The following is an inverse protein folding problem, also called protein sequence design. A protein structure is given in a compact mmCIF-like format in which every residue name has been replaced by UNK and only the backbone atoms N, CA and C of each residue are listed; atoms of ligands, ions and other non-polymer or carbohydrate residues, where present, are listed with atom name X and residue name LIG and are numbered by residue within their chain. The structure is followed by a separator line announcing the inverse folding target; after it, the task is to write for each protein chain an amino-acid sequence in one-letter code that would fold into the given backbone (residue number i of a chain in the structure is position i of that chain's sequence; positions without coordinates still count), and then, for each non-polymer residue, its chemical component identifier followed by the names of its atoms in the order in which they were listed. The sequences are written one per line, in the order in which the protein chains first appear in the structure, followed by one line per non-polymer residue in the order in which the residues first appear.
data_IF_622670946079
#
_entry.id   IF_622670946079
#
_cell.length_a   1.000
_cell.length_b   1.000
_cell.length_c   1.000
_cell.angle_alpha   90.00
_cell.angle_beta   90.00
_cell.angle_gamma   90.00
#
_symmetry.space_group_name_H-M   'P 1'
#
loop_
_entity.id
_entity.type
_entity.pdbx_description
1 polymer ?
#
# COMPACT_ATOMS: atom_id res chain seq x y z
N UNK A 1 36.21 9.99 -17.45
CA UNK A 1 35.58 9.35 -16.46
C UNK A 1 34.73 8.83 -15.26
N UNK A 2 33.50 8.67 -15.40
CA UNK A 2 32.16 9.13 -14.67
C UNK A 2 32.65 9.44 -13.30
N UNK A 3 32.05 10.03 -12.55
CA UNK A 3 32.26 10.02 -10.61
C UNK A 3 30.54 9.58 -10.78
N UNK A 4 30.84 8.11 -10.18
CA UNK A 4 30.02 7.40 -9.94
C UNK A 4 29.84 7.87 -8.63
N UNK A 5 30.47 8.13 -7.58
CA UNK A 5 30.18 8.37 -5.84
C UNK A 5 29.81 9.67 -5.57
N UNK A 6 28.44 10.17 -6.35
CA UNK A 6 27.67 11.16 -5.85
C UNK A 6 26.24 10.71 -5.49
N UNK A 7 25.63 9.10 -5.92
CA UNK A 7 23.95 8.59 -5.37
C UNK A 7 24.26 7.39 -4.23
N UNK A 8 25.15 7.44 -3.35
CA UNK A 8 24.99 6.80 -2.41
C UNK A 8 24.75 7.42 -1.30
N UNK A 9 23.27 6.40 -0.84
CA UNK A 9 22.65 6.54 0.38
C UNK A 9 23.59 7.04 1.70
N UNK A 10 23.64 8.28 2.27
CA UNK A 10 24.59 8.26 3.43
C UNK A 10 24.33 7.26 4.15
N UNK A 11 25.23 6.67 4.78
CA UNK A 11 24.85 5.87 6.24
C UNK A 11 23.63 6.37 7.11
N UNK A 12 24.47 7.28 7.67
CA UNK A 12 23.24 7.81 8.85
C UNK A 12 21.86 7.83 7.99
N UNK A 13 21.11 8.15 7.00
CA UNK A 13 19.82 8.10 6.11
C UNK A 13 19.90 6.55 6.11
N UNK A 14 20.55 5.39 6.26
CA UNK A 14 20.49 3.65 6.16
C UNK A 14 20.11 3.84 7.61
N UNK A 15 21.09 4.06 8.16
CA UNK A 15 20.59 4.00 10.06
C UNK A 15 19.15 4.23 10.45
N UNK A 16 18.59 5.28 10.10
CA UNK A 16 17.69 6.35 10.67
C UNK A 16 16.64 5.25 9.57
N UNK A 17 16.60 4.71 8.45
CA UNK A 17 15.85 3.81 7.82
C UNK A 17 15.18 2.85 8.74
N UNK A 18 16.67 2.17 9.03
CA UNK A 18 16.99 0.57 9.59
C UNK A 18 15.70 0.58 10.77
N UNK A 19 16.21 2.04 11.71
CA UNK A 19 15.54 2.20 13.07
C UNK A 19 14.21 2.21 12.53
N UNK A 20 13.44 3.12 11.93
CA UNK A 20 11.74 3.15 11.50
C UNK A 20 11.43 1.89 10.79
N UNK A 21 11.97 1.51 10.01
CA UNK A 21 11.30 0.32 8.86
C UNK A 21 11.63 -0.83 9.44
N UNK A 22 12.70 -0.94 10.43
CA UNK A 22 13.57 -2.23 10.51
C UNK A 22 14.16 -3.20 9.46
N UNK A 23 14.13 -3.17 8.08
CA UNK A 23 14.62 -3.41 7.01
C UNK A 23 16.23 -3.50 7.39
N UNK A 24 16.88 -4.29 6.73
CA UNK A 24 18.57 -4.70 6.76
C UNK A 24 18.72 -3.75 6.32
N UNK A 25 20.45 -3.23 6.37
CA UNK A 25 21.31 -2.52 5.02
C UNK A 25 21.32 -3.39 3.69
N UNK A 26 21.46 -4.32 3.51
CA UNK A 26 21.59 -5.22 1.95
C UNK A 26 19.89 -5.11 1.87
N UNK A 27 19.09 -5.36 2.56
CA UNK A 27 17.52 -4.83 1.76
C UNK A 27 17.27 -3.35 1.51
N UNK A 28 17.82 -2.58 2.00
CA UNK A 28 17.50 -0.53 1.98
C UNK A 28 18.71 -0.54 0.60
N UNK A 29 19.75 -1.11 0.84
CA UNK A 29 20.72 -0.83 -0.65
C UNK A 29 19.51 -1.64 -1.98
N UNK A 30 19.28 -2.41 -1.75
CA UNK A 30 18.47 -3.66 -2.96
C UNK A 30 17.05 -2.71 -3.01
N UNK A 31 16.51 -1.94 -2.12
CA UNK A 31 15.30 -1.01 -2.22
C UNK A 31 15.73 0.13 -3.06
N UNK A 32 16.92 0.70 -2.49
CA UNK A 32 17.39 1.88 -3.25
C UNK A 32 18.10 2.06 -4.25
N UNK A 33 18.59 0.22 -4.43
CA UNK A 33 18.81 0.10 -6.40
C UNK A 33 18.03 0.13 -6.96
N UNK A 34 16.75 -0.71 -6.35
CA UNK A 34 15.69 -0.48 -7.20
C UNK A 34 14.34 0.85 -7.54
N UNK A 35 14.20 1.82 -6.46
CA UNK A 35 14.14 2.91 -6.18
C UNK A 35 14.65 3.78 -7.56
N UNK A 36 16.22 3.52 -8.03
CA UNK A 36 16.51 4.70 -8.84
C UNK A 36 16.46 3.86 -10.41
N UNK A 37 16.12 2.30 -10.12
CA UNK A 37 15.86 1.66 -11.51
C UNK A 37 14.45 2.29 -12.29
N UNK A 38 13.44 2.52 -11.23
CA UNK A 38 12.21 3.38 -11.50
C UNK A 38 12.37 4.53 -11.95
N UNK A 39 12.85 5.45 -11.20
CA UNK A 39 13.24 6.93 -11.09
C UNK A 39 14.20 6.95 -12.26
N UNK A 40 13.22 7.07 -13.99
CA UNK A 40 14.32 6.93 -15.32
C UNK A 40 14.31 8.36 -15.69
N UNK A 41 13.80 9.55 -14.82
CA UNK A 41 13.99 10.77 -15.12
C UNK A 41 15.24 11.63 -13.88
N UNK A 42 15.77 10.53 -13.29
CA UNK A 42 16.45 11.19 -12.54
C UNK A 42 16.24 12.17 -11.79
N UNK A 43 15.16 12.23 -11.11
CA UNK A 43 14.43 13.24 -10.22
C UNK A 43 14.39 13.06 -8.38
N UNK A 44 14.93 11.95 -8.47
CA UNK A 44 14.82 12.20 -7.01
C UNK A 44 13.42 11.34 -6.10
N UNK A 45 12.92 11.35 -6.91
CA UNK A 45 11.25 10.73 -6.86
C UNK A 45 10.63 10.08 -7.43
N UNK A 46 9.53 8.97 -7.30
CA UNK A 46 8.73 8.57 -7.76
C UNK A 46 7.79 8.92 -8.37
N UNK A 47 7.45 9.05 -9.51
CA UNK A 47 6.01 9.61 -9.97
C UNK A 47 5.14 8.20 -9.88
N UNK A 48 3.62 8.87 -10.18
CA UNK A 48 2.28 7.44 -10.63
C UNK A 48 2.76 7.13 -11.75
N UNK A 49 3.37 7.41 -12.83
CA UNK A 49 4.08 6.87 -13.83
C UNK A 49 5.46 6.14 -13.91
N UNK A 50 6.08 5.66 -13.22
CA UNK A 50 7.27 4.87 -12.66
C UNK A 50 6.28 4.01 -12.02
N UNK A 51 5.90 3.96 -11.41
CA UNK A 51 4.84 2.89 -11.04
C UNK A 51 4.19 1.89 -12.01
N UNK A 52 3.61 2.46 -12.91
CA UNK A 52 2.96 1.96 -14.07
C UNK A 52 3.73 1.00 -14.87
N UNK A 53 5.21 2.13 -15.17
CA UNK A 53 6.00 1.22 -15.50
C UNK A 53 7.04 -0.23 -14.97
N UNK A 54 6.18 -0.55 -13.77
CA UNK A 54 6.07 -1.94 -13.22
C UNK A 54 5.45 -2.85 -13.56
N UNK A 55 6.21 -4.17 -14.77
CA UNK A 55 5.54 -4.49 -15.78
C UNK A 55 4.38 -5.69 -14.64
N UNK A 56 4.98 -6.06 -12.92
CA UNK A 56 4.21 -7.22 -12.30
C UNK A 56 3.04 -6.31 -11.48
N UNK A 57 2.82 -4.89 -11.37
CA UNK A 57 1.87 -4.07 -11.30
C UNK A 57 1.11 -3.42 -12.14
N UNK A 58 1.14 -3.48 -13.48
CA UNK A 58 0.56 -3.43 -14.58
C UNK A 58 -0.11 -4.24 -14.81
N UNK A 59 0.68 -5.84 -14.63
CA UNK A 59 -0.66 -6.71 -15.06
C UNK A 59 -1.92 -7.50 -13.98
N UNK A 60 -1.29 -6.20 -12.81
CA UNK A 60 -2.55 -7.18 -11.43
C UNK A 60 -3.26 -5.96 -11.36
N UNK A 61 -4.78 -6.88 -11.54
CA UNK A 61 -5.85 -5.94 -11.67
C UNK A 61 -5.91 -4.87 -9.98
N UNK A 62 -5.31 -4.53 -9.13
CA UNK A 62 -5.01 -4.32 -8.11
C UNK A 62 -4.03 -3.29 -8.49
N UNK A 63 -3.12 -2.83 -9.08
CA UNK A 63 -1.95 -2.14 -9.27
C UNK A 63 -2.07 -0.81 -9.30
N UNK A 64 -3.25 -0.29 -10.09
CA UNK A 64 -3.41 1.13 -9.83
C UNK A 64 -3.85 1.23 -8.28
N UNK A 65 -4.54 0.56 -7.63
CA UNK A 65 -4.87 0.61 -6.74
C UNK A 65 -3.89 0.96 -5.48
N UNK A 66 -3.10 -0.08 -5.70
CA UNK A 66 -2.25 -0.06 -4.81
C UNK A 66 -1.01 0.85 -4.99
N UNK A 67 -1.22 1.45 -5.86
CA UNK A 67 -0.49 2.86 -6.47
C UNK A 67 -1.23 3.75 -5.80
N UNK A 68 -2.59 3.93 -5.99
CA UNK A 68 -3.64 5.39 -5.16
C UNK A 68 -3.21 5.24 -3.79
N UNK A 69 -2.55 3.96 -3.05
CA UNK A 69 -3.03 4.04 -1.58
C UNK A 69 -1.59 3.95 -0.93
N UNK A 70 -0.53 4.01 -1.89
CA UNK A 70 1.11 4.48 -1.59
C UNK A 70 1.15 5.94 -1.59
N UNK A 71 0.35 6.58 -2.60
CA UNK A 71 0.75 8.24 -2.49
C UNK A 71 -0.60 8.63 -1.58
N UNK A 72 -1.46 7.85 -1.02
CA UNK A 72 -2.44 8.65 -0.50
C UNK A 72 -1.83 8.36 1.05
N UNK A 73 -0.79 7.65 1.25
CA UNK A 73 -0.26 7.21 2.60
C UNK A 73 0.87 8.10 2.99
N UNK A 74 1.62 7.89 1.79
CA UNK A 74 2.70 9.62 1.75
C UNK A 74 2.12 11.00 2.04
N UNK A 75 1.06 11.16 1.26
CA UNK A 75 0.61 12.71 1.54
C UNK A 75 -0.22 12.90 2.75
N UNK A 76 -0.54 12.05 3.71
CA UNK A 76 -1.31 12.21 4.72
C UNK A 76 -0.11 13.19 6.22
N UNK A 77 1.15 13.22 5.13
CA UNK A 77 2.69 13.68 6.32
C UNK A 77 2.60 15.09 6.08
N UNK A 78 1.80 15.77 5.36
CA UNK A 78 1.09 17.07 5.68
C UNK A 78 2.09 17.81 4.67
N UNK A 79 2.64 17.73 3.59
CA UNK A 79 3.63 18.47 2.63
C UNK A 79 3.37 17.91 1.19
N UNK A 80 2.56 18.60 0.19
CA UNK A 80 2.61 18.54 -1.52
C UNK A 80 1.24 17.52 -1.82
N UNK A 81 0.55 18.36 -2.31
CA UNK A 81 -0.35 17.53 -3.34
C UNK A 81 0.13 16.96 -4.95
N UNK A 82 1.86 17.31 -4.90
CA UNK A 82 2.22 16.54 -5.78
C UNK A 82 2.45 14.68 -5.47
N UNK A 83 1.71 14.24 -6.53
CA UNK A 83 1.91 12.84 -6.66
C UNK A 83 3.75 12.08 -6.69
N UNK A 84 4.28 12.44 -6.12
CA UNK A 84 5.91 12.20 -5.74
C UNK A 84 6.33 11.58 -4.64
N UNK A 85 6.91 10.48 -4.77
CA UNK A 85 7.49 9.83 -3.23
C UNK A 85 8.38 10.04 -3.13
N UNK A 86 9.50 10.03 -2.55
CA UNK A 86 10.77 10.04 -1.95
C UNK A 86 11.31 8.53 -1.51
N UNK A 87 12.41 8.60 -1.32
CA UNK A 87 13.01 7.45 -1.32
C UNK A 87 12.61 7.00 0.52
N UNK A 88 12.79 7.92 1.39
CA UNK A 88 12.15 7.71 2.22
C UNK A 88 10.47 7.03 2.49
N UNK A 89 9.55 7.78 2.29
CA UNK A 89 8.20 7.11 2.15
C UNK A 89 8.18 5.74 1.06
N UNK A 90 8.95 5.54 0.20
CA UNK A 90 8.61 4.23 -0.71
C UNK A 90 9.13 3.18 0.18
N UNK A 91 10.35 3.18 0.76
CA UNK A 91 10.69 2.23 2.34
C UNK A 91 9.91 2.28 2.93
N UNK A 92 9.27 3.58 3.78
CA UNK A 92 8.07 3.39 4.54
C UNK A 92 7.41 2.74 4.11
N UNK A 93 6.35 3.07 3.02
CA UNK A 93 5.59 1.98 2.47
C UNK A 93 5.73 0.73 2.24
N UNK A 94 6.67 0.40 1.89
CA UNK A 94 7.28 -1.33 1.54
C UNK A 94 7.19 -1.93 3.36
N UNK A 95 8.10 -1.25 4.12
CA UNK A 95 8.11 -1.71 5.54
C UNK A 95 6.37 -2.16 5.56
N UNK A 96 4.67 -1.82 5.45
CA UNK A 96 3.87 -2.25 5.76
C UNK A 96 3.50 -3.46 5.34
N UNK A 97 4.24 -3.89 4.13
CA UNK A 97 4.27 -5.38 3.75
C UNK A 97 5.59 -6.27 3.87
N UNK A 98 6.24 -5.70 5.53
CA UNK A 98 6.77 -7.00 6.16
C UNK A 98 6.13 -7.87 6.56
N UNK A 99 6.54 -9.04 6.66
CA UNK A 99 5.97 -10.63 7.57
C UNK A 99 6.13 -9.73 8.94
N UNK A 100 5.06 -10.36 9.82
CA UNK A 100 5.21 -9.53 11.08
C UNK A 100 6.15 -10.73 11.68
N UNK A 101 7.35 -10.00 12.31
CA UNK A 101 8.12 -10.91 13.38
C UNK A 101 7.55 -10.81 14.83
N UNK A 102 7.47 -12.33 14.81
CA UNK A 102 7.03 -12.50 16.78
C UNK A 102 8.15 -11.68 17.67
N UNK A 103 9.35 -11.37 16.80
CA UNK A 103 10.32 -11.04 18.08
C UNK A 103 10.80 -9.44 17.48
N UNK A 104 10.34 -8.35 16.66
CA UNK A 104 10.85 -7.76 16.35
C UNK A 104 9.67 -7.01 16.30
N UNK A 105 8.58 -5.62 16.90
CA UNK A 105 7.55 -5.37 16.68
C UNK A 105 7.99 -3.79 15.87
N UNK A 106 7.43 -3.91 14.74
CA UNK A 106 7.78 -2.68 13.61
C UNK A 106 6.37 -1.96 13.97
N UNK A 107 6.34 -0.84 14.39
CA UNK A 107 5.08 -0.28 14.65
C UNK A 107 3.97 -0.14 13.19
N UNK A 108 5.06 0.86 11.98
CA UNK A 108 4.37 0.31 10.78
C UNK A 108 3.71 -0.78 9.69
N UNK A 109 3.81 -2.25 10.29
CA UNK A 109 3.74 -3.60 10.04
C UNK A 109 2.72 -4.04 10.76
N UNK A 110 1.97 -3.20 11.89
CA UNK A 110 0.58 -3.85 12.65
C UNK A 110 -0.39 -4.03 11.82
N UNK A 111 -1.39 -4.96 12.72
CA UNK A 111 -2.58 -5.46 12.24
C UNK A 111 -3.39 -4.15 12.08
N UNK A 112 -3.29 -3.55 12.24
CA UNK A 112 -4.06 -1.96 12.27
C UNK A 112 -3.77 -1.55 11.01
N UNK A 113 -2.08 -1.04 11.19
CA UNK A 113 -1.61 -0.69 9.87
C UNK A 113 -2.09 -1.18 8.55
N UNK A 114 -1.94 -2.43 8.55
CA UNK A 114 -2.28 -3.54 7.09
C UNK A 114 -3.64 -3.49 6.98
N UNK A 115 -4.67 -2.96 8.02
CA UNK A 115 -5.71 -2.94 7.82
C UNK A 115 -6.37 -1.18 7.37
N UNK A 116 -5.63 -0.64 7.74
CA UNK A 116 -5.78 0.72 7.20
C UNK A 116 -5.13 1.04 5.51
N UNK A 117 -4.17 0.07 5.56
CA UNK A 117 -3.63 0.45 4.31
C UNK A 117 -4.90 -0.60 3.06
N UNK A 118 -5.17 -1.53 3.75
CA UNK A 118 -6.03 -1.88 3.00
C UNK A 118 -7.47 -1.57 2.24
N UNK A 119 -7.93 -0.50 3.74
CA UNK A 119 -9.11 0.59 3.74
C UNK A 119 -8.91 0.96 2.86
N UNK A 120 -7.71 2.09 2.79
CA UNK A 120 -7.27 2.71 1.84
C UNK A 120 -7.11 2.67 0.18
N UNK A 121 -7.06 1.38 -0.28
CA UNK A 121 -7.30 0.80 -1.82
C UNK A 121 -8.71 0.71 -1.46
N UNK A 122 -9.64 0.41 -1.03
CA UNK A 122 -11.31 0.48 -1.18
C UNK A 122 -11.97 2.16 -1.30
N UNK A 123 -11.47 3.13 -0.12
CA UNK A 123 -11.66 4.62 0.23
C UNK A 123 -11.33 5.31 -1.31
N UNK A 124 -11.72 5.09 -2.51
CA UNK A 124 -11.34 5.60 -3.41
C UNK A 124 -11.60 7.50 -3.97
N UNK A 125 -12.49 8.00 -2.90
CA UNK A 125 -12.87 9.56 -2.79
C UNK A 125 -11.72 10.14 -1.45
N UNK A 126 -11.17 8.98 -0.85
CA UNK A 126 -10.32 9.34 0.87
C UNK A 126 -11.69 10.02 1.57
N UNK A 127 -12.45 9.64 1.76
CA UNK A 127 -13.65 10.36 2.68
C UNK A 127 -13.55 9.62 3.76
N UNK A 128 -12.46 8.68 4.14
CA UNK A 128 -12.77 7.65 5.41
C UNK A 128 -13.97 6.75 5.81
N UNK A 129 -14.83 6.55 4.27
CA UNK A 129 -15.57 5.62 4.70
C UNK A 129 -16.04 4.68 3.10
N UNK A 130 -15.90 3.67 3.06
CA UNK A 130 -16.37 2.55 1.86
C UNK A 130 -18.04 2.70 1.75
N UNK A 131 -18.18 3.61 0.57
CA UNK A 131 -19.28 2.98 -0.02
C UNK A 131 -19.73 1.56 -1.08
N UNK A 132 -20.81 1.39 -0.96
CA UNK A 132 -21.26 0.30 -2.05
C UNK A 132 -21.12 0.39 -3.18
N UNK A 133 -20.51 1.27 -3.62
CA UNK A 133 -20.48 1.63 -5.42
C UNK A 133 -18.32 1.26 -5.68
N UNK A 134 -17.72 2.16 -4.17
CA UNK A 134 -16.15 1.77 -4.22
C UNK A 134 -16.01 0.35 -3.91
N UNK A 135 -16.81 -0.02 -3.16
CA UNK A 135 -16.67 -1.46 -2.80
C UNK A 135 -16.73 -2.72 -4.21
N UNK A 136 -17.99 -2.39 -4.85
CA UNK A 136 -18.33 -2.91 -6.18
C UNK A 136 -17.16 -3.00 -7.15
N UNK A 137 -16.14 -1.32 -7.63
CA UNK A 137 -15.60 -0.83 -8.31
C UNK A 137 -14.57 -2.10 -8.10
N UNK A 138 -13.66 -1.93 -6.94
CA UNK A 138 -12.59 -3.38 -6.48
C UNK A 138 -12.87 -4.64 -6.51
N UNK A 139 -14.39 -5.15 -6.05
CA UNK A 139 -14.72 -6.49 -6.31
C UNK A 139 -15.34 -6.24 -7.66
N UNK A 140 -14.68 -5.80 -8.97
CA UNK A 140 -15.12 -6.10 -10.25
C UNK A 140 -13.68 -6.16 -10.89
N UNK A 141 -13.03 -5.69 -10.32
CA UNK A 141 -11.25 -5.43 -10.55
C UNK A 141 -10.79 -7.06 -10.37
N UNK A 142 -11.29 -7.21 -9.25
CA UNK A 142 -10.49 -8.97 -8.59
C UNK A 142 -10.92 -9.70 -9.19
N UNK A 143 -12.33 -9.92 -9.38
CA UNK A 143 -13.12 -10.99 -9.94
C UNK A 143 -12.87 -11.04 -11.70
N UNK A 144 -13.02 -9.83 -12.11
CA UNK A 144 -13.07 -9.77 -13.35
C UNK A 144 -14.35 -10.28 -14.30
N UNK A 145 -14.45 -11.29 -15.52
CA UNK A 145 -15.54 -11.63 -16.23
C UNK A 145 -16.20 -12.93 -15.69
N UNK A 146 -15.60 -13.42 -14.12
CA UNK A 146 -16.39 -14.71 -13.56
C UNK A 146 -17.70 -14.23 -12.95
N UNK A 147 -17.95 -13.43 -12.32
CA UNK A 147 -19.28 -12.81 -11.95
C UNK A 147 -20.02 -12.29 -12.50
N UNK A 148 -21.30 -12.25 -12.90
CA UNK A 148 -22.59 -11.45 -13.03
C UNK A 148 -22.76 -10.00 -12.55
N UNK A 149 -22.78 -9.23 -13.10
CA UNK A 149 -23.53 -7.73 -12.03
C UNK A 149 -24.40 -8.17 -11.65
N UNK A 150 -25.37 -8.98 -11.31
CA UNK A 150 -26.24 -9.16 -10.34
C UNK A 150 -25.69 -9.59 -9.05
N UNK A 151 -25.39 -10.97 -9.60
CA UNK A 151 -24.13 -11.58 -8.38
C UNK A 151 -23.46 -11.13 -7.60
N UNK A 152 -22.71 -10.08 -8.61
CA UNK A 152 -21.60 -8.66 -7.98
C UNK A 152 -22.76 -7.88 -7.16
N UNK A 153 -23.47 -7.09 -7.18
CA UNK A 153 -24.65 -6.86 -6.20
C UNK A 153 -24.94 -6.95 -5.44
N UNK A 154 -26.04 -8.20 -5.38
CA UNK A 154 -25.78 -9.37 -4.09
C UNK A 154 -24.89 -9.84 -3.15
N UNK A 155 -23.50 -9.98 -4.03
CA UNK A 155 -22.26 -9.91 -2.53
C UNK A 155 -21.94 -8.42 -2.37
N UNK A 156 -22.07 -7.23 -2.43
CA UNK A 156 -21.66 -5.90 -2.25
C UNK A 156 -22.84 -5.50 -0.80
N UNK A 157 -24.26 -6.06 -1.50
CA UNK A 157 -25.35 -5.88 -0.50
C UNK A 157 -25.13 -6.70 0.57
N UNK A 158 -25.33 -7.54 0.72
CA UNK A 158 -24.77 -8.64 2.22
C UNK A 158 -23.35 -7.99 2.81
N UNK A 159 -22.25 -7.82 1.80
CA UNK A 159 -21.17 -6.97 3.07
C UNK A 159 -21.04 -6.28 3.61
N UNK A 160 -22.00 -5.10 2.67
CA UNK A 160 -22.48 -3.39 3.42
C UNK A 160 -23.34 -4.10 4.77
N UNK A 161 -24.38 -4.76 4.55
CA UNK A 161 -24.86 -4.90 5.60
C UNK A 161 -24.75 -5.77 6.88
N UNK A 162 -23.54 -6.66 6.40
CA UNK A 162 -22.85 -7.62 7.46
C UNK A 162 -22.44 -6.34 8.08
N UNK A 163 -21.32 -5.60 7.52
CA UNK A 163 -20.46 -4.85 8.35
C UNK A 163 -20.98 -3.84 8.91
N UNK A 164 -22.26 -2.97 8.33
CA UNK A 164 -22.49 -1.22 8.57
C UNK A 164 -23.36 -2.11 9.95
N UNK A 165 -22.86 -1.24 11.05
CA UNK A 165 -22.97 -1.87 12.35
C UNK A 165 -24.25 -0.91 13.04
N UNK A 166 -23.87 0.44 12.48
CA UNK A 166 -24.14 1.85 13.02
C UNK A 166 -25.78 2.36 11.63
N UNK A 167 -25.82 1.52 10.31
CA UNK A 167 -26.97 1.60 9.53
C UNK A 167 -26.91 2.83 8.36
N UNK A 168 -25.75 3.30 8.34
CA UNK A 168 -25.36 4.54 7.88
C UNK A 168 -25.55 4.63 5.99
N UNK A 169 -24.93 2.86 5.67
CA UNK A 169 -24.84 2.69 4.09
C UNK A 169 -23.34 2.32 3.79
N UNK A 170 -22.73 2.86 4.44
CA UNK A 170 -20.90 2.84 4.20
C UNK A 170 -20.05 1.74 5.38
N UNK A 171 -18.99 1.79 5.24
CA UNK A 171 -18.01 0.84 5.84
C UNK A 171 -17.40 2.02 6.40
N UNK A 172 -17.39 2.14 7.94
CA UNK A 172 -16.16 2.55 8.50
C UNK A 172 -14.92 2.29 8.85
N UNK A 173 -13.48 2.77 8.98
CA UNK A 173 -12.35 1.82 9.54
C UNK A 173 -12.83 1.14 10.74
N UNK A 174 -13.33 1.73 12.03
CA UNK A 174 -13.32 0.57 12.49
C UNK A 174 -14.77 -0.87 12.06
N UNK A 175 -15.49 -0.64 11.57
CA UNK A 175 -16.37 -1.31 10.71
C UNK A 175 -15.38 -2.26 10.47
N UNK A 176 -14.40 -2.16 9.32
CA UNK A 176 -13.83 -2.78 8.65
C UNK A 176 -12.93 -3.32 9.13
N UNK A 177 -12.51 -3.00 10.25
CA UNK A 177 -11.50 -3.48 11.58
C UNK A 177 -12.15 -5.05 11.97
N UNK A 178 -13.80 -4.56 12.22
CA UNK A 178 -14.30 -5.84 12.83
C UNK A 178 -14.63 -6.96 12.11
N UNK A 179 -14.95 -6.38 10.64
CA UNK A 179 -15.38 -7.36 9.75
C UNK A 179 -14.11 -8.47 9.04
N UNK A 180 -12.75 -7.80 9.34
CA UNK A 180 -11.68 -8.31 8.80
C UNK A 180 -10.85 -9.23 10.04
N UNK A 181 -11.66 -8.80 11.30
CA UNK A 181 -10.74 -9.48 12.51
C UNK A 181 -10.62 -11.09 12.72
N UNK A 182 -11.64 -12.11 11.52
CA UNK A 182 -10.85 -13.31 11.67
C UNK A 182 -10.16 -13.93 10.78
N UNK A 183 -9.71 -12.60 9.90
CA UNK A 183 -9.08 -12.87 8.85
C UNK A 183 -7.51 -12.73 8.76
N UNK A 184 -6.59 -13.56 8.41
CA UNK A 184 -5.44 -13.22 8.57
C UNK A 184 -4.72 -12.40 7.46
N UNK A 185 -4.83 -11.03 7.76
CA UNK A 185 -4.26 -10.18 6.93
C UNK A 185 -2.97 -9.87 7.35
N UNK A 186 -2.65 -10.33 8.16
CA UNK A 186 -1.25 -10.53 8.50
C UNK A 186 -0.24 -11.19 7.53
N UNK A 187 -0.52 -12.41 7.36
CA UNK A 187 0.03 -13.40 6.26
C UNK A 187 -0.35 -12.86 4.92
N UNK A 188 -1.60 -12.83 4.45
CA UNK A 188 -1.93 -12.00 3.40
C UNK A 188 -1.51 -10.87 2.67
N UNK A 189 -1.03 -10.05 3.68
CA UNK A 189 -0.45 -8.52 3.44
C UNK A 189 1.14 -8.29 3.72
N UNK A 190 1.59 -9.54 3.51
CA UNK A 190 2.99 -9.86 3.58
C UNK A 190 3.67 -10.14 2.78
N UNK A 191 4.74 -9.54 1.99
CA UNK A 191 5.87 -9.65 1.19
C UNK A 191 7.12 -10.34 1.80
N UNK A 192 7.29 -11.57 1.18
CA UNK A 192 9.43 -12.01 1.51
C UNK A 192 10.17 -11.28 0.96
N UNK A 193 10.70 -9.64 1.24
CA UNK A 193 11.93 -9.45 0.48
C UNK A 193 12.95 -10.66 0.95
N UNK A 194 13.28 -11.19 -0.75
CA UNK A 194 14.66 -11.93 -0.99
C UNK A 194 15.73 -11.53 0.00
N UNK A 195 16.47 -12.01 0.64
CA UNK A 195 17.51 -11.83 1.56
C UNK A 195 18.67 -12.02 0.60
#
# INVERSE_FOLDING_TARGET
MGNSSSLMLRDEEIDEIMNETEFNRNQIVRLYSRFLSLDKKGQGYLSRDDFLNVPELAVNPLGDRIVDAFFTLASSNGDNEEQQLNFRQFVRILAHFQPISRVKKNALNSRKDKLLFAFKMYDLNKNDYITREEFKVILNSMVGANITSDQLDKIADRTIEEADADRDGKISFEEFCRAMEKTDIEEKMSIRFLN
#
